data_IF_992648229581
#
_entry.id   IF_992648229581
#
_cell.length_a   1.000
_cell.length_b   1.000
_cell.length_c   1.000
_cell.angle_alpha   90.00
_cell.angle_beta   90.00
_cell.angle_gamma   90.00
#
_symmetry.space_group_name_H-M   'P 1'
#
loop_
_entity.id
_entity.type
_entity.pdbx_description
1 polymer ?
#
# COMPACT_ATOMS: atom_id res chain seq x y z
N UNK A 1 -1.56 37.53 48.57
CA UNK A 1 -0.78 36.67 47.30
C UNK A 1 -1.77 36.06 46.29
N UNK A 2 -2.37 37.15 45.09
CA UNK A 2 -3.81 36.35 44.32
C UNK A 2 -2.42 35.73 42.86
N UNK A 3 -3.10 34.31 42.80
CA UNK A 3 -2.07 33.95 41.95
C UNK A 3 -2.39 34.88 40.54
N UNK A 4 -1.39 34.57 39.56
CA UNK A 4 -1.42 35.09 37.90
C UNK A 4 -2.89 34.50 37.10
N UNK A 5 -3.41 34.61 36.57
CA UNK A 5 -4.35 34.27 35.37
C UNK A 5 -3.64 33.22 34.75
N UNK A 6 -4.19 32.11 33.98
CA UNK A 6 -3.47 31.61 32.86
C UNK A 6 -3.46 32.62 31.63
N UNK A 7 -2.01 32.41 31.09
CA UNK A 7 -2.11 32.90 29.85
C UNK A 7 -3.11 32.24 28.73
N UNK A 8 -4.05 32.98 28.31
CA UNK A 8 -4.98 32.35 26.85
C UNK A 8 -4.52 33.71 26.22
N UNK A 9 -3.39 33.41 24.75
CA UNK A 9 -3.78 33.96 23.66
C UNK A 9 -2.33 33.72 22.58
N UNK A 10 -2.50 33.42 21.64
CA UNK A 10 -3.25 33.01 20.49
C UNK A 10 -2.59 32.37 19.00
N UNK A 11 -2.94 31.22 18.66
CA UNK A 11 -2.55 31.15 17.47
C UNK A 11 -3.74 30.35 17.01
N UNK A 12 -4.65 31.66 16.06
CA UNK A 12 -5.73 31.27 14.98
C UNK A 12 -4.59 30.86 13.52
N UNK A 13 -5.10 29.62 13.09
CA UNK A 13 -4.41 29.16 12.06
C UNK A 13 -4.75 30.95 10.97
N UNK A 14 -3.37 31.17 10.14
CA UNK A 14 -3.94 31.48 8.56
C UNK A 14 -4.94 31.26 8.43
N UNK A 15 -5.92 31.74 7.68
CA UNK A 15 -7.01 31.42 7.38
C UNK A 15 -6.67 30.43 6.42
N UNK A 16 -7.20 29.25 6.24
CA UNK A 16 -6.76 28.50 5.21
C UNK A 16 -7.66 28.80 3.83
N UNK A 17 -6.78 28.26 2.91
CA UNK A 17 -6.99 28.24 1.45
C UNK A 17 -8.51 27.23 1.01
N UNK A 18 -9.39 27.92 0.22
CA UNK A 18 -10.33 26.45 -0.07
C UNK A 18 -10.18 26.17 -1.37
N UNK A 19 -10.42 24.28 -1.28
CA UNK A 19 -10.92 23.76 -2.28
C UNK A 19 -12.47 23.43 -2.14
N UNK A 20 -12.49 23.68 -3.61
CA UNK A 20 -14.99 23.41 -3.04
C UNK A 20 -14.93 22.21 -4.89
N UNK A 21 -15.30 21.10 -4.59
CA UNK A 21 -15.89 19.95 -5.47
C UNK A 21 -17.71 20.07 -5.22
N UNK A 22 -17.86 20.35 -6.31
CA UNK A 22 -19.36 20.47 -6.05
C UNK A 22 -20.07 19.47 -7.43
N UNK A 23 -21.31 18.81 -6.91
CA UNK A 23 -21.46 18.67 -7.91
C UNK A 23 -21.34 16.51 -8.96
N UNK A 24 -20.37 16.66 -8.31
CA UNK A 24 -20.25 14.62 -8.13
C UNK A 24 -21.30 13.55 -7.22
N UNK A 25 -21.59 12.32 -7.51
CA UNK A 25 -21.17 11.33 -6.67
C UNK A 25 -20.52 11.20 -5.58
N UNK A 26 -20.59 10.79 -4.55
CA UNK A 26 -19.51 10.58 -3.35
C UNK A 26 -20.00 9.42 -2.49
N UNK A 27 -18.75 8.34 -2.80
CA UNK A 27 -18.38 7.68 -1.73
C UNK A 27 -17.88 7.63 -0.73
N UNK A 28 -18.16 8.06 0.54
CA UNK A 28 -17.38 8.46 1.49
C UNK A 28 -16.52 7.64 2.48
N UNK A 29 -17.33 5.88 2.21
CA UNK A 29 -15.95 5.03 3.04
C UNK A 29 -16.01 5.24 4.53
N UNK A 30 -17.33 5.93 5.12
CA UNK A 30 -17.16 6.43 6.50
C UNK A 30 -17.79 4.79 7.09
N UNK A 31 -17.99 4.68 8.58
CA UNK A 31 -18.33 3.64 8.84
C UNK A 31 -20.00 3.35 8.75
N UNK A 32 -20.76 4.27 7.88
CA UNK A 32 -22.40 3.67 7.64
C UNK A 32 -22.47 3.80 6.41
N UNK A 33 -21.26 3.59 5.45
CA UNK A 33 -21.18 3.43 3.97
C UNK A 33 -21.82 4.75 3.60
N UNK A 34 -21.52 5.69 4.07
CA UNK A 34 -22.72 7.33 3.31
C UNK A 34 -22.32 7.34 1.50
N UNK A 35 -23.59 7.74 0.73
CA UNK A 35 -23.10 7.38 -0.38
C UNK A 35 -24.30 8.90 -0.77
N UNK A 36 -23.37 9.65 -1.23
CA UNK A 36 -24.79 11.00 -1.95
C UNK A 36 -24.23 10.77 -3.93
N UNK A 37 -26.01 10.81 -4.46
CA UNK A 37 -26.06 10.75 -5.69
C UNK A 37 -25.54 12.08 -6.27
N UNK A 38 -25.40 13.34 -5.87
CA UNK A 38 -24.59 14.66 -5.71
C UNK A 38 -24.56 15.32 -4.73
N UNK A 39 -23.32 15.81 -4.58
CA UNK A 39 -22.95 16.74 -3.58
C UNK A 39 -21.42 17.52 -3.52
N UNK A 40 -20.96 17.75 -2.50
CA UNK A 40 -19.95 18.68 -2.43
C UNK A 40 -19.14 18.19 -1.05
N UNK A 41 -17.93 18.56 -1.34
CA UNK A 41 -16.38 18.25 -0.62
C UNK A 41 -15.66 19.80 -0.49
N UNK A 42 -16.03 20.09 0.54
CA UNK A 42 -14.87 21.47 0.85
C UNK A 42 -13.14 21.57 1.97
N UNK A 43 -12.55 20.98 0.61
CA UNK A 43 -11.40 21.02 1.47
C UNK A 43 -10.35 22.59 1.90
N UNK A 44 -10.09 22.56 3.43
CA UNK A 44 -9.80 24.24 3.63
C UNK A 44 -7.77 23.66 4.48
N UNK A 45 -6.74 23.76 3.67
CA UNK A 45 -5.96 23.50 3.79
C UNK A 45 -5.34 22.35 3.07
N UNK A 46 -4.89 21.07 3.92
CA UNK A 46 -4.91 19.72 3.74
C UNK A 46 -6.06 18.82 4.33
N UNK A 47 -7.72 19.35 5.28
CA UNK A 47 -8.20 18.63 5.69
C UNK A 47 -9.54 18.49 5.15
N UNK A 48 -10.01 17.98 4.67
CA UNK A 48 -11.95 18.09 5.04
C UNK A 48 -12.27 18.15 5.66
N UNK A 49 -13.18 20.10 5.17
CA UNK A 49 -13.70 20.82 5.95
C UNK A 49 -14.87 20.36 6.17
N UNK A 50 -16.27 20.23 4.85
CA UNK A 50 -17.38 19.47 5.00
C UNK A 50 -17.36 18.62 3.50
N UNK A 51 -18.04 17.44 4.09
CA UNK A 51 -18.96 16.78 2.66
C UNK A 51 -20.29 16.57 3.38
N UNK A 52 -21.23 16.72 2.00
CA UNK A 52 -22.91 16.62 2.09
C UNK A 52 -23.34 16.46 1.26
N UNK A 53 -24.91 16.46 1.12
CA UNK A 53 -25.42 16.04 -0.32
C UNK A 53 -25.68 17.88 -0.67
N UNK A 54 -25.97 17.90 -2.31
CA UNK A 54 -25.58 19.00 -2.86
C UNK A 54 -24.97 20.38 -2.68
N UNK A 55 -25.77 21.45 -2.96
CA UNK A 55 -24.78 22.70 -3.11
C UNK A 55 -23.70 22.88 -1.91
N UNK A 56 -22.45 23.23 -2.42
CA UNK A 56 -21.42 23.43 -0.84
C UNK A 56 -22.05 24.90 -0.19
N UNK A 57 -21.68 25.01 1.32
CA UNK A 57 -22.56 25.79 2.00
C UNK A 57 -21.82 27.54 1.40
N UNK A 58 -22.75 27.94 1.30
CA UNK A 58 -23.04 29.81 1.17
C UNK A 58 -22.19 30.07 2.15
N UNK A 59 -21.51 31.66 1.11
CA UNK A 59 -20.48 32.66 1.65
C UNK A 59 -19.48 31.54 2.18
N UNK A 60 -18.58 31.28 1.79
CA UNK A 60 -17.35 30.15 1.34
C UNK A 60 -16.29 31.00 1.60
N UNK A 61 -15.27 31.56 2.35
CA UNK A 61 -14.76 32.99 2.16
C UNK A 61 -13.29 31.95 1.41
N UNK A 62 -12.44 32.66 0.77
CA UNK A 62 -11.25 32.25 0.46
C UNK A 62 -11.12 30.73 -0.61
N UNK A 63 -11.92 30.40 -0.97
CA UNK A 63 -12.17 29.83 -2.25
C UNK A 63 -11.07 30.15 -3.30
N UNK A 64 -10.47 29.29 -3.49
CA UNK A 64 -8.95 29.39 -4.32
C UNK A 64 -9.72 28.55 -5.70
N UNK A 65 -10.32 27.66 -5.72
CA UNK A 65 -10.56 27.05 -6.75
C UNK A 65 -12.17 26.22 -6.59
N UNK A 66 -12.74 26.12 -7.42
CA UNK A 66 -14.14 25.50 -7.62
C UNK A 66 -13.86 24.22 -8.43
N UNK A 67 -14.40 23.09 -8.39
CA UNK A 67 -14.28 21.92 -9.24
C UNK A 67 -15.30 21.22 -9.81
N UNK A 68 -16.50 21.17 -10.71
CA UNK A 68 -17.25 20.99 -11.27
C UNK A 68 -16.88 19.45 -11.48
N UNK A 69 -17.65 18.52 -10.28
CA UNK A 69 -17.92 17.11 -10.49
C UNK A 69 -18.75 16.40 -11.32
N UNK A 70 -19.53 17.18 -12.31
CA UNK A 70 -20.54 16.26 -12.65
C UNK A 70 -20.32 15.07 -13.43
N UNK A 71 -20.49 14.33 -13.86
CA UNK A 71 -20.50 12.86 -14.29
C UNK A 71 -19.01 12.33 -13.37
N UNK A 72 -18.44 12.76 -12.34
CA UNK A 72 -17.86 12.06 -11.53
C UNK A 72 -18.26 11.38 -10.16
N UNK A 73 -17.31 10.22 -9.60
CA UNK A 73 -17.49 10.09 -8.56
C UNK A 73 -16.27 10.29 -7.75
N UNK A 74 -16.71 10.86 -6.15
CA UNK A 74 -15.56 11.65 -5.35
C UNK A 74 -15.43 10.16 -4.85
N UNK A 75 -14.48 9.40 -4.45
CA UNK A 75 -13.42 8.70 -3.31
C UNK A 75 -12.77 8.52 -2.46
N UNK A 76 -12.37 8.50 -1.02
CA UNK A 76 -10.93 8.65 -0.42
C UNK A 76 -10.11 8.01 -1.64
N UNK A 77 -8.81 8.51 -1.40
CA UNK A 77 -7.75 8.13 -2.14
C UNK A 77 -7.43 6.34 -2.00
N UNK A 78 -7.13 5.97 -3.18
CA UNK A 78 -6.66 4.00 -2.56
C UNK A 78 -5.25 4.20 -1.83
N UNK A 79 -5.30 3.32 -1.42
CA UNK A 79 -4.60 3.02 -0.06
C UNK A 79 -3.43 1.61 -0.20
N UNK A 80 -2.29 1.70 -0.89
CA UNK A 80 -2.03 0.43 -1.16
C UNK A 80 -0.77 -0.32 0.11
N UNK A 81 -1.00 -1.51 0.27
CA UNK A 81 -0.82 -1.54 1.51
C UNK A 81 0.46 -2.79 1.35
N UNK A 82 0.85 -3.27 0.00
CA UNK A 82 1.71 -4.02 -0.21
C UNK A 82 2.45 -4.37 -2.13
N UNK A 83 3.76 -3.85 -1.65
CA UNK A 83 4.32 -3.72 -3.22
C UNK A 83 5.86 -4.23 -2.88
N UNK A 84 6.25 -4.43 -3.97
CA UNK A 84 7.72 -4.40 -4.08
C UNK A 84 8.57 -3.33 -5.32
N UNK A 85 9.21 -2.08 -5.40
CA UNK A 85 9.01 -0.89 -6.04
C UNK A 85 10.21 -1.52 -7.03
N UNK A 86 11.41 -2.12 -6.78
CA UNK A 86 12.58 -2.59 -7.29
C UNK A 86 12.46 -3.22 -8.81
N UNK A 87 10.98 -4.34 -8.34
CA UNK A 87 10.62 -4.92 -9.56
C UNK A 87 10.25 -4.57 -10.15
N UNK A 88 9.43 -3.20 -10.52
CA UNK A 88 9.51 -2.68 -11.75
C UNK A 88 10.70 -2.78 -13.06
N UNK A 89 11.57 -2.72 -12.64
CA UNK A 89 12.48 -3.43 -13.87
C UNK A 89 12.80 -4.75 -14.28
N UNK A 90 12.17 -5.79 -14.04
CA UNK A 90 12.38 -6.58 -13.62
C UNK A 90 10.62 -7.40 -14.17
N UNK A 91 9.93 -6.50 -14.29
CA UNK A 91 8.57 -6.84 -15.05
C UNK A 91 8.64 -7.85 -16.62
N UNK A 92 7.66 -9.04 -16.19
CA UNK A 92 7.55 -10.14 -17.81
C UNK A 92 8.71 -10.97 -17.64
N UNK A 93 9.43 -11.07 -16.65
CA UNK A 93 10.47 -12.61 -16.34
C UNK A 93 9.57 -13.15 -15.54
N UNK A 94 10.29 -14.92 -15.70
CA UNK A 94 10.21 -15.61 -14.67
C UNK A 94 8.07 -16.06 -15.02
N UNK A 95 7.82 -15.87 -16.00
CA UNK A 95 6.83 -16.02 -16.72
C UNK A 95 5.05 -17.33 -16.22
N UNK A 96 6.48 -18.60 -16.22
CA UNK A 96 5.77 -19.78 -15.99
C UNK A 96 6.63 -20.71 -15.20
N UNK A 97 6.24 -19.48 -13.88
CA UNK A 97 6.71 -19.85 -12.47
C UNK A 97 5.92 -20.12 -10.73
N UNK A 98 5.79 -20.85 -10.27
CA UNK A 98 5.65 -21.00 -8.94
C UNK A 98 6.42 -19.97 -8.30
N UNK A 99 6.07 -19.56 -7.03
CA UNK A 99 6.79 -18.44 -6.53
C UNK A 99 8.35 -18.78 -6.07
N UNK A 100 8.35 -20.50 -5.66
CA UNK A 100 9.69 -20.52 -5.45
C UNK A 100 10.74 -20.69 -6.87
N UNK A 101 10.33 -21.66 -7.79
CA UNK A 101 10.86 -21.03 -9.11
C UNK A 101 11.01 -19.26 -9.79
N UNK A 102 10.23 -18.61 -9.29
CA UNK A 102 9.81 -17.20 -9.49
C UNK A 102 11.43 -16.16 -8.64
N UNK A 103 11.58 -16.66 -7.23
CA UNK A 103 12.06 -16.10 -6.38
C UNK A 103 13.73 -16.62 -6.97
N UNK A 104 14.08 -17.60 -6.87
CA UNK A 104 15.70 -18.84 -7.62
C UNK A 104 15.68 -17.80 -8.81
N UNK A 105 14.97 -17.58 -9.73
CA UNK A 105 15.51 -17.07 -10.90
C UNK A 105 15.75 -15.58 -10.50
N UNK A 106 14.99 -14.70 -10.08
CA UNK A 106 15.02 -13.18 -10.05
C UNK A 106 16.43 -13.00 -8.49
N UNK A 107 16.28 -13.47 -7.50
CA UNK A 107 17.42 -12.92 -6.80
C UNK A 107 19.03 -13.19 -7.32
N UNK A 108 19.11 -13.96 -8.51
CA UNK A 108 20.58 -13.17 -8.76
C UNK A 108 20.26 -12.00 -9.46
N UNK A 109 19.40 -11.82 -10.39
CA UNK A 109 19.07 -10.59 -10.76
C UNK A 109 19.08 -9.36 -9.91
N UNK A 110 18.16 -9.27 -9.10
CA UNK A 110 17.59 -8.34 -7.70
C UNK A 110 18.90 -8.19 -7.17
N UNK A 111 19.50 -9.03 -6.65
CA UNK A 111 20.90 -8.87 -6.09
C UNK A 111 22.40 -7.84 -6.60
N UNK A 112 21.67 -7.62 -7.72
CA UNK A 112 22.63 -6.13 -8.67
C UNK A 112 22.11 -4.72 -8.61
N UNK A 113 21.26 -4.44 -7.99
CA UNK A 113 20.23 -3.76 -8.30
C UNK A 113 21.43 -2.57 -7.40
N UNK A 114 21.34 -1.22 -7.80
CA UNK A 114 22.05 -0.21 -7.10
C UNK A 114 20.88 1.33 -7.06
N UNK A 115 21.07 2.37 -6.28
CA UNK A 115 20.61 2.86 -5.93
C UNK A 115 19.89 3.89 -6.57
N UNK A 116 20.41 4.04 -8.11
CA UNK A 116 20.00 4.99 -9.48
C UNK A 116 18.99 4.03 -10.11
N UNK A 117 19.11 2.57 -9.97
CA UNK A 117 17.99 1.41 -10.41
C UNK A 117 17.07 1.59 -9.70
N UNK A 118 16.68 1.82 -8.06
CA UNK A 118 15.87 1.37 -7.03
C UNK A 118 15.04 3.08 -7.49
N UNK A 119 15.81 4.00 -7.68
CA UNK A 119 15.17 5.27 -8.10
C UNK A 119 14.17 5.32 -8.98
N UNK A 120 14.69 5.39 -10.07
CA UNK A 120 14.40 4.84 -11.13
C UNK A 120 12.69 4.01 -11.05
N UNK A 121 13.11 2.76 -10.73
CA UNK A 121 11.83 1.59 -10.37
C UNK A 121 10.85 1.99 -9.39
N UNK A 122 11.35 3.03 -7.93
CA UNK A 122 10.78 3.18 -7.29
C UNK A 122 9.74 4.54 -8.60
N UNK A 123 9.95 5.38 -8.99
CA UNK A 123 9.53 6.51 -9.99
C UNK A 123 8.26 5.73 -10.95
N UNK A 124 8.95 4.67 -11.44
CA UNK A 124 7.72 3.73 -12.07
C UNK A 124 6.50 3.55 -11.55
N UNK A 125 6.92 2.63 -10.23
CA UNK A 125 5.88 2.16 -9.80
C UNK A 125 5.01 3.05 -9.29
N UNK A 126 5.44 4.17 -8.40
CA UNK A 126 4.65 5.38 -7.88
C UNK A 126 4.01 5.81 -8.89
N UNK A 127 4.82 6.64 -10.08
CA UNK A 127 3.94 7.13 -11.52
C UNK A 127 2.96 6.54 -11.52
N UNK A 128 2.91 4.88 -11.58
CA UNK A 128 1.25 4.52 -12.64
C UNK A 128 0.02 4.04 -10.99
N UNK A 129 0.86 4.00 -9.91
CA UNK A 129 -0.11 4.18 -8.33
C UNK A 129 -0.67 5.31 -8.46
N UNK A 130 -0.15 6.21 -8.54
CA UNK A 130 -1.03 7.52 -8.45
C UNK A 130 -1.52 8.25 -9.75
N UNK A 131 -1.16 7.82 -10.58
CA UNK A 131 -2.23 8.24 -11.69
C UNK A 131 -3.19 7.25 -11.90
N UNK A 132 -2.81 6.40 -11.25
CA UNK A 132 -4.20 5.20 -11.10
C UNK A 132 -5.20 5.74 -9.82
N UNK A 133 -4.91 6.50 -9.01
CA UNK A 133 -5.22 7.01 -7.63
C UNK A 133 -5.37 6.48 -6.37
N UNK A 134 -3.92 6.05 -6.54
CA UNK A 134 -3.32 5.40 -5.01
C UNK A 134 -3.00 7.28 -4.39
N UNK A 135 -3.05 7.20 -3.37
CA UNK A 135 -2.85 8.63 -2.65
C UNK A 135 -1.56 8.10 -1.40
N UNK A 136 -1.84 6.94 -1.24
CA UNK A 136 -0.62 6.50 0.00
C UNK A 136 -0.25 4.78 -0.62
N UNK A 137 0.85 4.98 -0.30
CA UNK A 137 1.88 3.67 -0.85
C UNK A 137 2.51 3.26 0.10
N UNK A 138 2.72 2.01 -0.31
CA UNK A 138 3.49 1.00 1.03
C UNK A 138 4.75 -0.05 -0.01
N UNK A 139 5.86 0.34 -0.02
CA UNK A 139 7.15 -0.62 -0.68
C UNK A 139 7.86 -1.61 0.74
N UNK A 140 7.95 -2.76 0.54
CA UNK A 140 8.55 -4.00 1.02
C UNK A 140 9.76 -4.41 0.16
N UNK A 141 11.01 -3.35 0.39
CA UNK A 141 12.36 -2.89 0.31
C UNK A 141 13.13 -4.66 0.95
N UNK A 142 13.08 -5.69 0.38
CA UNK A 142 14.02 -6.82 1.55
C UNK A 142 15.25 -7.12 0.82
N UNK A 143 15.86 -6.51 -0.46
CA UNK A 143 17.27 -6.61 -1.27
C UNK A 143 18.15 -5.88 -1.00
N UNK A 144 19.41 -5.97 0.06
CA UNK A 144 20.16 -4.62 -0.05
C UNK A 144 21.40 -5.15 -0.20
N UNK A 145 21.82 -5.34 -1.48
CA UNK A 145 22.70 -5.53 -1.97
C UNK A 145 24.43 -4.78 -1.55
N UNK A 146 25.53 -5.31 -1.23
CA UNK A 146 26.40 -4.71 -0.32
C UNK A 146 27.20 -3.84 -1.55
N UNK A 147 27.18 -2.51 -1.23
CA UNK A 147 27.72 -1.44 -2.11
C UNK A 147 26.38 -0.72 -3.06
N UNK A 148 25.55 -1.49 -2.77
CA UNK A 148 24.56 -0.86 -3.63
C UNK A 148 23.86 1.07 -3.27
N UNK A 149 24.61 1.50 -2.36
CA UNK A 149 24.19 2.76 -2.07
C UNK A 149 23.02 2.87 -1.09
N UNK A 150 21.95 4.33 -1.18
CA UNK A 150 20.98 4.67 -0.01
C UNK A 150 20.02 4.09 -1.11
N UNK A 151 19.11 2.31 -1.08
CA UNK A 151 18.05 2.08 -1.30
C UNK A 151 16.76 2.75 -1.07
N UNK A 152 16.34 2.58 0.27
CA UNK A 152 15.08 3.39 0.81
C UNK A 152 15.27 4.72 0.74
N UNK A 153 16.57 5.28 1.01
CA UNK A 153 16.31 6.77 0.59
C UNK A 153 15.90 7.17 -0.83
N UNK A 154 16.58 6.03 -1.88
CA UNK A 154 16.18 6.30 -3.06
C UNK A 154 14.23 6.22 -3.62
N UNK A 155 13.85 5.27 -2.64
CA UNK A 155 12.31 5.40 -2.87
C UNK A 155 11.88 6.70 -1.96
N UNK A 156 12.15 7.17 -0.80
CA UNK A 156 11.70 8.46 -0.29
C UNK A 156 11.70 9.26 -0.84
N UNK A 157 12.99 9.66 -1.90
CA UNK A 157 12.58 10.78 -2.59
C UNK A 157 12.11 10.79 -4.13
N UNK A 158 11.80 9.30 -4.44
CA UNK A 158 10.81 8.83 -5.69
C UNK A 158 9.44 9.30 -5.02
N UNK A 159 9.12 8.86 -3.79
CA UNK A 159 7.77 9.44 -3.13
C UNK A 159 7.67 10.63 -2.92
N UNK A 160 8.13 11.49 -2.71
CA UNK A 160 8.68 13.03 -2.17
C UNK A 160 7.80 13.53 -3.96
N UNK A 161 8.71 13.49 -4.43
CA UNK A 161 8.72 13.98 -6.07
C UNK A 161 7.51 13.42 -6.60
N UNK A 162 6.91 12.63 -6.47
CA UNK A 162 5.74 11.97 -7.09
C UNK A 162 4.51 13.11 -5.55
N UNK A 163 4.77 13.18 -4.78
CA UNK A 163 4.03 13.96 -3.68
C UNK A 163 2.80 13.10 -3.59
N UNK A 164 3.15 11.44 -2.71
CA UNK A 164 2.56 10.56 -2.52
C UNK A 164 3.17 10.18 -1.11
N UNK A 165 1.89 9.84 -0.15
CA UNK A 165 2.03 9.55 1.21
C UNK A 165 2.66 8.09 1.18
N UNK A 166 3.78 7.90 1.85
CA UNK A 166 4.64 6.62 1.61
C UNK A 166 4.89 6.23 3.16
N UNK A 167 4.70 4.85 3.45
CA UNK A 167 5.35 3.74 4.24
C UNK A 167 6.12 2.70 4.04
N UNK A 168 7.49 3.98 3.89
CA UNK A 168 8.52 2.06 3.40
C UNK A 168 8.38 1.49 4.16
N UNK A 169 9.13 -0.11 4.02
CA UNK A 169 9.24 -0.84 5.25
C UNK A 169 10.84 -0.69 4.81
N UNK A 170 11.48 -1.13 5.90
CA UNK A 170 13.40 -1.72 6.01
C UNK A 170 13.06 -3.04 6.08
N UNK A 171 13.20 -3.93 5.02
CA UNK A 171 12.83 -5.43 5.32
C UNK A 171 14.81 -5.93 4.78
N UNK A 172 14.63 -6.94 5.26
CA UNK A 172 15.89 -8.51 5.35
C UNK A 172 15.52 -9.58 5.14
N UNK A 173 16.74 -10.34 4.86
CA UNK A 173 17.16 -11.42 4.58
C UNK A 173 18.05 -11.79 5.18
N UNK A 174 18.12 -12.50 6.47
CA UNK A 174 19.76 -13.38 7.24
C UNK A 174 19.57 -14.82 6.96
N UNK A 175 18.67 -15.44 6.23
CA UNK A 175 19.09 -16.72 6.23
C UNK A 175 19.62 -17.33 4.38
N UNK A 176 20.31 -17.29 4.53
CA UNK A 176 20.77 -17.96 2.89
C UNK A 176 20.80 -19.30 3.19
N UNK A 177 21.17 -19.95 1.12
CA UNK A 177 21.15 -21.22 0.53
C UNK A 177 21.92 -22.31 1.79
N UNK A 178 22.78 -21.83 2.39
CA UNK A 178 23.84 -22.51 3.23
C UNK A 178 23.75 -22.99 4.75
N UNK A 179 22.88 -22.12 5.15
CA UNK A 179 21.94 -21.86 6.18
C UNK A 179 20.83 -22.84 6.34
N UNK A 180 20.37 -23.44 5.16
CA UNK A 180 18.94 -24.09 4.89
C UNK A 180 17.71 -22.85 4.24
N UNK A 181 18.06 -21.36 3.93
CA UNK A 181 16.97 -20.64 3.57
C UNK A 181 16.64 -20.99 1.95
N UNK A 182 16.00 -20.49 1.21
CA UNK A 182 15.84 -19.94 -0.13
C UNK A 182 16.96 -19.01 -1.04
N UNK A 183 17.01 -17.92 -0.25
CA UNK A 183 18.02 -16.89 -1.09
C UNK A 183 19.60 -17.34 -1.32
N UNK A 184 20.12 -16.62 -2.04
CA UNK A 184 21.36 -17.54 -2.35
C UNK A 184 22.15 -16.68 -1.15
N UNK A 185 23.43 -17.19 -0.67
CA UNK A 185 23.90 -16.89 0.32
C UNK A 185 24.32 -15.42 0.10
N UNK A 186 24.37 -14.62 -1.32
CA UNK A 186 24.99 -13.32 -1.72
C UNK A 186 24.03 -12.36 -1.66
N UNK A 187 22.87 -13.16 -1.22
CA UNK A 187 21.59 -11.96 -1.38
C UNK A 187 21.34 -11.37 -0.15
N UNK A 188 21.70 -12.13 0.95
CA UNK A 188 21.49 -12.23 2.50
C UNK A 188 21.94 -11.30 3.12
N UNK A 189 22.08 -10.28 4.41
CA UNK A 189 22.88 -9.86 5.31
C UNK A 189 23.22 -10.64 6.25
N UNK A 190 23.84 -9.91 7.51
CA UNK A 190 23.97 -10.75 8.64
C UNK A 190 22.81 -10.28 9.24
N UNK A 191 22.26 -10.78 10.52
CA UNK A 191 21.06 -10.27 11.33
C UNK A 191 21.66 -8.82 11.98
N UNK A 192 22.95 -8.72 12.71
CA UNK A 192 23.33 -7.47 12.95
C UNK A 192 23.17 -6.52 12.56
N UNK A 193 23.67 -6.25 11.14
CA UNK A 193 23.69 -5.12 10.07
C UNK A 193 22.69 -4.78 9.38
N UNK A 194 21.46 -5.80 9.47
CA UNK A 194 20.11 -5.89 9.03
C UNK A 194 19.26 -5.01 10.19
N UNK A 195 19.15 -5.63 11.77
CA UNK A 195 18.79 -4.87 12.64
C UNK A 195 19.61 -3.44 12.73
N UNK A 196 20.61 -3.00 12.68
CA UNK A 196 21.26 -1.85 12.81
C UNK A 196 20.59 -0.65 11.46
N UNK A 197 20.96 -1.00 10.17
CA UNK A 197 20.69 -0.64 9.11
C UNK A 197 18.74 -0.36 8.81
N UNK A 198 18.10 -0.95 10.04
CA UNK A 198 16.58 -0.59 10.24
C UNK A 198 16.49 0.15 11.41
N UNK A 199 17.10 0.32 12.68
CA UNK A 199 17.26 1.44 13.28
C UNK A 199 17.42 2.12 12.63
N UNK A 200 18.67 1.99 12.06
CA UNK A 200 19.40 3.71 11.46
C UNK A 200 18.07 4.35 10.71
N UNK A 201 17.38 3.62 10.09
CA UNK A 201 16.50 4.08 8.55
C UNK A 201 14.88 4.63 9.65
N UNK A 202 14.52 4.17 10.26
CA UNK A 202 13.47 4.47 11.14
C UNK A 202 13.89 5.79 11.78
N UNK A 203 15.01 6.09 13.16
CA UNK A 203 15.25 6.83 13.45
C UNK A 203 16.26 8.41 12.51
N UNK A 204 16.42 7.83 10.98
CA UNK A 204 16.53 8.79 10.27
C UNK A 204 14.96 9.76 9.43
N UNK A 205 14.16 8.71 9.26
CA UNK A 205 13.31 8.98 8.59
C UNK A 205 11.51 8.83 9.18
N UNK A 206 11.64 8.17 10.08
CA UNK A 206 10.39 7.95 10.20
C UNK A 206 9.78 9.08 11.04
N UNK A 207 8.49 9.44 10.76
CA UNK A 207 7.47 10.86 11.55
C UNK A 207 5.96 10.42 12.00
N UNK A 208 6.04 10.28 13.18
CA UNK A 208 4.68 9.86 14.15
C UNK A 208 3.90 10.71 13.67
N UNK A 209 3.99 12.15 13.13
CA UNK A 209 3.05 12.90 13.74
C UNK A 209 1.88 13.01 12.79
N UNK A 210 0.39 12.91 13.19
CA UNK A 210 -0.53 13.15 12.42
C UNK A 210 -0.61 14.00 11.04
N UNK A 211 -0.63 13.17 10.13
CA UNK A 211 -0.35 14.16 8.56
C UNK A 211 0.96 13.92 7.51
N UNK A 212 1.53 13.10 8.47
CA UNK A 212 3.09 12.90 7.65
C UNK A 212 2.73 12.25 6.45
N UNK A 213 3.95 12.62 5.93
CA UNK A 213 3.81 11.92 4.33
C UNK A 213 4.84 10.43 4.49
N UNK A 214 5.03 10.25 5.73
CA UNK A 214 6.66 9.29 6.09
C UNK A 214 6.69 8.35 6.75
N UNK A 215 6.01 7.68 6.70
CA UNK A 215 5.89 6.43 8.10
C UNK A 215 6.77 5.27 8.00
N UNK A 216 8.24 5.31 8.64
CA UNK A 216 9.12 3.89 8.27
C UNK A 216 8.34 2.29 9.15
N UNK A 217 8.37 1.10 8.40
CA UNK A 217 8.40 0.11 9.24
C UNK A 217 8.76 -1.04 9.45
N UNK A 218 9.25 -1.86 9.62
CA UNK A 218 9.99 -2.84 9.87
C UNK A 218 9.65 -4.39 9.03
N UNK A 219 10.59 -5.05 8.33
CA UNK A 219 9.90 -6.00 7.62
C UNK A 219 10.76 -6.86 6.88
N UNK A 220 11.33 -7.42 7.74
CA UNK A 220 12.20 -9.01 7.67
C UNK A 220 10.99 -9.85 6.85
N UNK A 221 11.67 -10.46 5.01
CA UNK A 221 10.89 -10.85 4.19
C UNK A 221 10.07 -11.55 4.58
N UNK A 222 10.48 -13.55 5.06
CA UNK A 222 9.70 -14.36 5.33
C UNK A 222 10.14 -15.34 5.73
N UNK A 223 9.59 -16.17 6.58
CA UNK A 223 9.84 -17.33 7.20
C UNK A 223 11.15 -18.43 6.62
N UNK A 224 10.85 -18.32 5.11
CA UNK A 224 11.93 -19.71 4.67
C UNK A 224 12.85 -18.28 4.39
N UNK A 225 13.33 -17.02 4.35
CA UNK A 225 14.21 -16.41 4.44
C UNK A 225 14.93 -15.45 5.12
N UNK A 226 14.32 -15.32 6.70
CA UNK A 226 14.74 -15.16 7.83
C UNK A 226 14.40 -15.95 8.77
N UNK A 227 15.99 -16.10 10.06
CA UNK A 227 16.21 -16.49 10.93
C UNK A 227 14.85 -16.41 11.82
N UNK A 228 14.65 -17.25 12.51
CA UNK A 228 14.21 -17.09 13.91
C UNK A 228 14.75 -16.05 14.80
N UNK A 229 15.79 -16.24 14.78
CA UNK A 229 16.64 -14.70 15.64
C UNK A 229 15.99 -13.16 15.11
N UNK A 230 16.13 -12.93 13.82
CA UNK A 230 15.95 -11.98 13.11
C UNK A 230 14.57 -11.58 13.60
N UNK A 231 13.75 -12.39 13.27
CA UNK A 231 12.17 -11.84 13.54
C UNK A 231 11.78 -11.86 14.74
N UNK A 232 12.37 -12.57 15.95
CA UNK A 232 11.76 -11.69 17.17
C UNK A 232 12.56 -10.17 17.67
N UNK A 233 14.27 -10.47 17.23
CA UNK A 233 14.92 -8.71 17.53
C UNK A 233 13.86 -8.10 16.80
N UNK A 234 13.73 -8.23 15.96
CA UNK A 234 13.19 -7.13 14.74
C UNK A 234 11.76 -6.94 15.29
N UNK A 235 10.94 -8.14 15.62
CA UNK A 235 9.79 -7.35 16.73
C UNK A 235 10.24 -6.28 17.84
N UNK A 236 11.00 -6.70 18.63
CA UNK A 236 11.60 -6.44 19.50
C UNK A 236 11.55 -4.61 19.54
N UNK A 237 12.58 -4.09 18.09
CA UNK A 237 13.29 -3.42 18.08
C UNK A 237 11.90 -2.09 17.28
N UNK A 238 11.11 -2.66 16.81
CA UNK A 238 9.74 -2.35 16.53
C UNK A 238 8.85 -1.76 17.07
N UNK A 239 8.53 -2.13 18.16
CA UNK A 239 7.81 -1.95 19.51
C UNK A 239 8.38 -0.73 20.04
N UNK A 240 10.23 -1.00 20.31
CA UNK A 240 10.89 0.03 21.15
C UNK A 240 10.51 1.38 20.20
N UNK A 241 11.04 1.39 19.19
CA UNK A 241 10.74 2.30 18.20
C UNK A 241 9.20 2.86 17.87
N UNK A 242 8.19 1.99 18.57
CA UNK A 242 7.45 2.53 17.78
C UNK A 242 6.32 2.32 16.64
N UNK A 243 7.35 1.60 15.81
CA UNK A 243 6.84 1.36 13.92
C UNK A 243 5.90 -0.20 14.02
N UNK A 244 5.28 0.28 13.07
CA UNK A 244 4.69 -1.30 12.26
C UNK A 244 5.38 -2.31 12.12
N UNK A 245 4.92 -3.49 11.58
CA UNK A 245 5.54 -4.45 11.61
C UNK A 245 4.75 -5.17 9.96
N UNK A 246 5.76 -5.70 9.22
CA UNK A 246 5.14 -6.32 8.20
C UNK A 246 6.36 -7.27 7.51
N UNK A 247 5.03 -8.74 7.06
CA UNK A 247 6.10 -9.70 5.98
C UNK A 247 5.21 -10.61 5.59
N UNK A 248 5.68 -11.44 4.80
CA UNK A 248 4.95 -12.43 4.04
C UNK A 248 4.63 -13.68 5.09
N UNK A 249 3.47 -14.48 5.24
CA UNK A 249 2.73 -15.25 5.50
C UNK A 249 1.91 -15.78 5.07
N UNK A 250 1.89 -17.19 5.29
CA UNK A 250 0.83 -18.22 4.50
C UNK A 250 0.73 -18.29 3.35
N UNK A 251 1.61 -17.85 2.71
CA UNK A 251 1.30 -17.51 1.23
C UNK A 251 1.21 -18.99 0.42
N UNK A 252 1.77 -19.56 0.66
CA UNK A 252 2.19 -21.01 -0.25
C UNK A 252 2.33 -22.43 0.59
N UNK A 253 1.41 -23.28 -0.46
CA UNK A 253 1.88 -24.66 0.38
C UNK A 253 3.08 -24.99 0.85
N UNK A 254 3.96 -24.61 0.16
CA UNK A 254 5.35 -24.59 0.24
C UNK A 254 6.05 -24.02 1.34
N UNK A 255 5.77 -22.57 1.90
CA UNK A 255 5.75 -22.09 2.82
C UNK A 255 5.39 -22.98 4.52
N UNK A 256 3.65 -23.41 4.04
CA UNK A 256 3.50 -24.08 5.01
C UNK A 256 4.40 -25.61 5.47
N UNK A 257 4.88 -25.91 4.81
CA UNK A 257 5.53 -27.55 4.38
C UNK A 257 6.96 -27.19 5.51
N UNK A 258 7.23 -25.90 4.45
CA UNK A 258 8.68 -25.43 5.09
C UNK A 258 8.84 -25.56 6.80
N UNK A 259 7.43 -24.74 7.37
CA UNK A 259 6.84 -24.04 8.85
C UNK A 259 6.90 -25.43 9.35
N UNK A 260 6.34 -26.45 9.25
CA UNK A 260 6.14 -27.96 9.54
C UNK A 260 7.16 -28.46 9.94
N UNK A 261 8.20 -28.87 8.45
CA UNK A 261 9.33 -29.34 9.04
C UNK A 261 10.24 -28.85 9.89
N UNK A 262 10.59 -27.70 9.56
CA UNK A 262 11.65 -26.93 10.39
C UNK A 262 11.18 -26.57 11.75
N UNK A 263 10.00 -26.14 11.97
CA UNK A 263 9.64 -25.61 13.28
C UNK A 263 8.33 -26.42 13.54
N UNK A 264 7.81 -27.67 13.31
CA UNK A 264 6.67 -28.45 13.82
C UNK A 264 5.06 -27.59 14.13
N UNK A 265 5.21 -26.43 13.03
CA UNK A 265 3.90 -26.00 13.47
C UNK A 265 3.62 -25.16 12.38
N UNK A 266 2.52 -24.78 11.62
CA UNK A 266 2.26 -23.65 10.65
C UNK A 266 2.58 -22.11 11.00
N UNK A 267 2.52 -21.90 9.82
CA UNK A 267 3.61 -20.54 9.48
C UNK A 267 2.56 -19.82 10.15
N UNK A 268 1.36 -19.39 10.97
CA UNK A 268 0.55 -18.30 11.99
C UNK A 268 0.98 -18.83 13.26
N UNK A 269 1.23 -19.69 13.43
CA UNK A 269 1.83 -20.20 15.09
C UNK A 269 2.83 -20.23 15.54
N UNK A 270 3.59 -19.93 13.83
CA UNK A 270 5.38 -20.06 13.91
C UNK A 270 5.31 -18.40 14.09
N UNK A 271 4.98 -17.27 13.43
CA UNK A 271 4.96 -16.06 13.48
C UNK A 271 4.75 -15.22 14.89
N UNK A 272 3.15 -16.34 15.50
CA UNK A 272 3.15 -15.90 16.79
C UNK A 272 3.75 -16.08 17.80
N UNK A 273 4.88 -17.18 17.94
CA UNK A 273 5.93 -17.22 18.50
C UNK A 273 7.23 -16.70 18.84
N UNK A 274 7.12 -16.29 17.78
CA UNK A 274 8.22 -14.90 17.56
C UNK A 274 7.60 -13.64 17.81
N UNK A 275 6.69 -13.06 17.96
CA UNK A 275 5.98 -11.69 18.13
C UNK A 275 5.56 -11.14 17.13
N UNK A 276 5.29 -11.41 15.82
CA UNK A 276 4.79 -11.23 14.42
C UNK A 276 3.17 -11.56 14.92
N UNK A 277 2.12 -11.38 15.99
CA UNK A 277 0.56 -11.04 15.83
C UNK A 277 0.50 -9.81 16.56
N UNK A 278 -0.19 -9.15 16.26
CA UNK A 278 -0.61 -7.66 16.89
C UNK A 278 -1.51 -7.02 16.29
N UNK A 279 -1.79 -5.59 16.36
CA UNK A 279 -2.04 -4.43 15.76
C UNK A 279 -1.48 -3.48 15.12
N UNK A 280 -0.15 -3.84 15.46
CA UNK A 280 0.51 -2.85 14.99
C UNK A 280 1.21 -3.89 13.67
N UNK A 281 1.10 -4.65 13.43
CA UNK A 281 1.49 -6.31 12.38
C UNK A 281 0.00 -6.20 11.08
N UNK A 282 1.05 -6.14 10.42
CA UNK A 282 -0.05 -7.01 8.80
C UNK A 282 1.23 -7.75 7.93
N UNK A 283 0.57 -8.98 7.53
CA UNK A 283 1.17 -9.81 6.19
C UNK A 283 0.62 -9.41 4.81
N UNK A 284 1.18 -10.17 3.90
CA UNK A 284 0.90 -10.02 2.63
C UNK A 284 0.56 -11.69 2.56
N UNK A 285 -0.70 -11.55 1.87
CA UNK A 285 -1.05 -12.82 0.63
C UNK A 285 -2.52 -13.48 1.79
N UNK A 286 -1.68 -14.03 2.86
CA UNK A 286 -2.97 -14.92 3.57
C UNK A 286 -3.31 -15.66 2.91
N UNK A 287 -3.22 -16.62 2.48
CA UNK A 287 -3.86 -17.64 1.32
C UNK A 287 -3.88 -18.83 1.99
N UNK A 288 -3.40 -19.36 2.33
CA UNK A 288 -3.29 -20.72 3.15
C UNK A 288 -3.88 -20.43 4.67
N UNK A 289 -4.61 -19.90 4.89
CA UNK A 289 -5.14 -19.75 6.31
C UNK A 289 -6.58 -20.75 7.04
N UNK A 290 -6.29 -21.00 8.09
CA UNK A 290 -7.13 -22.03 8.55
C UNK A 290 -7.96 -21.34 9.66
N UNK A 291 -9.41 -21.77 10.18
CA UNK A 291 -10.33 -21.18 11.24
C UNK A 291 -9.15 -20.98 12.43
N UNK A 292 -8.07 -21.35 12.62
CA UNK A 292 -7.56 -20.61 14.01
C UNK A 292 -6.33 -19.82 13.77
N UNK A 293 -6.31 -19.86 12.36
CA UNK A 293 -5.33 -18.61 12.28
C UNK A 293 -5.85 -17.42 12.37
N UNK A 294 -7.44 -17.56 11.17
CA UNK A 294 -8.44 -16.32 11.46
C UNK A 294 -9.04 -15.61 12.69
N UNK A 295 -9.10 -16.90 13.65
CA UNK A 295 -9.24 -16.46 14.67
C UNK A 295 -8.19 -15.93 15.33
N UNK A 296 -7.10 -15.73 15.32
CA UNK A 296 -5.90 -15.36 15.75
C UNK A 296 -5.86 -13.90 15.35
N UNK A 297 -5.54 -13.74 14.42
CA UNK A 297 -5.25 -12.57 13.34
C UNK A 297 -6.61 -11.58 14.01
N UNK A 298 -8.00 -12.30 13.91
CA UNK A 298 -8.82 -11.54 14.80
C UNK A 298 -8.90 -10.80 16.08
N UNK A 299 -8.51 -11.50 16.95
CA UNK A 299 -8.32 -11.49 18.59
C UNK A 299 -7.04 -10.66 18.44
N UNK A 300 -5.77 -10.49 17.64
CA UNK A 300 -4.59 -9.99 18.00
C UNK A 300 -4.80 -8.94 17.12
N UNK A 301 -6.17 -8.30 16.36
CA UNK A 301 -6.27 -7.12 15.49
C UNK A 301 -5.00 -7.31 14.18
N UNK A 302 -4.20 -8.26 13.70
CA UNK A 302 -3.40 -8.31 12.59
C UNK A 302 -3.98 -8.33 11.64
N UNK A 303 -3.28 -7.20 10.79
CA UNK A 303 -3.66 -7.12 9.47
C UNK A 303 -3.61 -8.15 8.10
N UNK A 304 -4.39 -7.89 7.10
CA UNK A 304 -3.75 -8.85 5.91
C UNK A 304 -4.04 -7.44 4.51
N UNK A 305 -2.46 -7.66 4.11
CA UNK A 305 -2.48 -7.01 2.41
C UNK A 305 -2.90 -8.25 1.61
N UNK A 306 -4.66 -8.09 1.13
CA UNK A 306 -4.72 -8.71 0.07
C UNK A 306 -3.93 -8.76 -1.47
N UNK A 307 -3.21 -9.11 -1.78
CA UNK A 307 -3.24 -9.20 -3.45
C UNK A 307 -3.16 -10.24 -4.65
N UNK A 308 -4.76 -10.04 -5.10
CA UNK A 308 -5.24 -10.95 -5.72
C UNK A 308 -4.64 -11.43 -7.33
N UNK A 309 -4.72 -10.30 -7.91
CA UNK A 309 -3.49 -10.52 -9.02
C UNK A 309 -2.50 -11.46 -8.73
N UNK A 310 -1.30 -11.19 -8.35
CA UNK A 310 -0.40 -11.65 -7.96
C UNK A 310 -0.59 -13.20 -7.42
N UNK A 311 -1.52 -12.97 -6.47
CA UNK A 311 -2.44 -14.90 -6.14
C UNK A 311 -2.06 -15.50 -7.21
N UNK A 312 -2.84 -15.17 -8.12
CA UNK A 312 -3.60 -15.67 -9.02
C UNK A 312 -2.22 -15.88 -10.67
N UNK A 313 -1.42 -15.03 -10.55
CA UNK A 313 -0.80 -14.94 -11.53
C UNK A 313 1.04 -16.20 -11.24
N UNK A 314 1.12 -16.02 -9.54
CA UNK A 314 1.89 -17.39 -9.47
C UNK A 314 0.84 -19.00 -9.19
N UNK A 315 -0.18 -18.61 -9.71
CA UNK A 315 -0.97 -19.75 -8.82
C UNK A 315 -1.45 -20.38 -7.49
N UNK A 316 -0.89 -19.26 -6.45
CA UNK A 316 -0.28 -19.47 -5.06
C UNK A 316 -2.08 -19.84 -4.53
N UNK A 317 -3.00 -18.86 -4.77
CA UNK A 317 -4.32 -19.86 -4.49
C UNK A 317 -5.52 -18.47 -4.43
N UNK A 318 -6.31 -18.79 -3.17
CA UNK A 318 -7.04 -17.98 -3.24
C UNK A 318 -7.76 -17.47 -1.40
N UNK A 319 -7.14 -16.31 -1.14
CA UNK A 319 -7.08 -16.21 0.88
C UNK A 319 -8.33 -16.19 1.06
N UNK A 320 -8.75 -16.52 2.46
CA UNK A 320 -10.19 -16.11 2.68
C UNK A 320 -10.82 -14.91 3.15
N UNK A 321 -10.67 -14.01 2.21
CA UNK A 321 -10.76 -12.93 2.44
C UNK A 321 -12.38 -12.72 3.03
N UNK A 322 -13.41 -13.41 2.94
CA UNK A 322 -15.03 -13.05 3.14
C UNK A 322 -15.19 -13.72 4.09
N UNK A 323 -13.95 -14.69 5.01
CA UNK A 323 -14.24 -14.89 6.31
C UNK A 323 -13.15 -13.99 7.44
N UNK A 324 -12.21 -13.92 7.27
CA UNK A 324 -11.26 -12.78 7.68
C UNK A 324 -12.25 -11.36 7.35
N UNK A 325 -12.77 -11.22 6.65
CA UNK A 325 -14.05 -9.96 7.11
C UNK A 325 -14.72 -10.00 7.90
N UNK A 326 -15.42 -11.27 7.64
CA UNK A 326 -16.77 -11.88 8.93
C UNK A 326 -15.79 -12.07 10.16
N UNK A 327 -15.14 -12.00 10.16
CA UNK A 327 -13.92 -12.41 11.72
C UNK A 327 -13.79 -10.80 12.18
N UNK A 328 -13.46 -9.70 11.72
CA UNK A 328 -13.47 -8.60 12.06
C UNK A 328 -12.36 -8.05 11.88
N UNK A 329 -11.15 -9.12 10.31
CA UNK A 329 -9.66 -8.78 10.81
C UNK A 329 -9.40 -7.41 9.73
N UNK A 330 -8.45 -6.81 9.92
CA UNK A 330 -8.86 -5.63 8.88
C UNK A 330 -8.13 -6.04 7.93
N UNK A 331 -8.08 -6.12 6.26
CA UNK A 331 -8.21 -6.02 5.30
C UNK A 331 -8.18 -5.42 4.40
N UNK A 332 -6.36 -5.05 3.63
CA UNK A 332 -6.39 -4.13 2.65
C UNK A 332 -5.39 -4.43 1.52
N UNK A 333 -6.03 -3.75 0.40
CA UNK A 333 -5.15 -4.09 -1.19
C UNK A 333 -3.81 -4.04 -0.95
N UNK A 334 -3.24 -4.94 -1.65
CA UNK A 334 -2.03 -4.97 -2.28
C UNK A 334 -1.83 -5.19 -3.75
N UNK A 335 -0.96 -4.64 -4.75
CA UNK A 335 -0.93 -5.03 -5.79
C UNK A 335 0.63 -5.98 -6.14
N UNK A 336 1.54 -6.12 -4.49
CA UNK A 336 2.75 -6.67 -4.98
C UNK A 336 3.83 -6.65 -5.85
N UNK A 337 4.66 -7.15 -5.58
CA UNK A 337 6.28 -6.57 -6.98
C UNK A 337 5.18 -7.08 -7.95
N UNK A 338 5.79 -5.66 -8.82
CA UNK A 338 5.02 -5.66 -10.20
C UNK A 338 5.97 -6.95 -11.32
N UNK A 339 6.86 -7.76 -11.05
CA UNK A 339 7.56 -9.20 -11.18
C UNK A 339 6.28 -10.10 -11.79
N UNK A 340 5.64 -10.36 -10.45
CA UNK A 340 4.04 -10.97 -10.49
C UNK A 340 2.77 -10.27 -10.14
N UNK A 341 2.80 -9.43 -10.72
CA UNK A 341 1.55 -8.23 -11.05
C UNK A 341 0.96 -7.78 -12.79
N UNK A 342 2.72 -7.45 -12.73
CA UNK A 342 2.93 -6.52 -13.91
C UNK A 342 2.22 -5.48 -14.47
N UNK A 343 1.41 -4.87 -13.98
CA UNK A 343 0.18 -3.24 -13.85
C UNK A 343 1.21 -2.64 -12.89
N UNK A 344 0.60 -2.82 -11.97
CA UNK A 344 1.30 -2.33 -10.63
C UNK A 344 0.03 -1.09 -10.31
N UNK A 345 -0.98 -1.43 -10.32
CA UNK A 345 -2.61 -0.66 -10.50
C UNK A 345 -3.34 -0.91 -9.61
N UNK A 346 -3.25 -0.42 -8.35
CA UNK A 346 -4.44 -0.98 -7.16
C UNK A 346 -6.24 -0.71 -7.63
N UNK A 347 -6.17 0.24 -8.37
CA UNK A 347 -7.28 0.72 -9.02
C UNK A 347 -7.88 -1.00 -9.85
N UNK A 348 -7.40 -1.74 -10.54
CA UNK A 348 -7.79 -2.82 -11.38
C UNK A 348 -7.60 -4.00 -10.11
N UNK A 349 -6.82 -4.17 -8.98
CA UNK A 349 -7.44 -5.26 -7.93
C UNK A 349 -8.58 -5.01 -7.03
N UNK A 350 -9.60 -3.76 -7.18
CA UNK A 350 -10.96 -3.69 -6.43
C UNK A 350 -11.58 -4.68 -7.43
N UNK A 351 -11.41 -4.74 -8.73
CA UNK A 351 -12.41 -5.87 -9.32
C UNK A 351 -11.43 -7.05 -9.57
N UNK A 352 -10.27 -6.80 -9.51
CA UNK A 352 -9.51 -8.54 -9.63
C UNK A 352 -10.13 -9.06 -7.96
N UNK A 353 -10.06 -8.55 -6.63
CA UNK A 353 -10.50 -9.13 -5.57
C UNK A 353 -12.39 -9.06 -5.97
N UNK A 354 -12.87 -8.75 -6.27
CA UNK A 354 -14.10 -9.07 -6.24
C UNK A 354 -14.69 -10.59 -7.08
N UNK A 355 -13.76 -10.11 -8.31
CA UNK A 355 -14.06 -11.84 -9.10
C UNK A 355 -13.26 -12.88 -8.93
N UNK A 356 -12.13 -12.79 -8.30
CA UNK A 356 -11.49 -14.09 -7.89
C UNK A 356 -12.96 -14.55 -6.39
N UNK A 357 -13.00 -13.70 -5.38
CA UNK A 357 -13.54 -14.37 -4.50
C UNK A 357 -14.83 -14.73 -5.28
N UNK A 358 -15.71 -14.31 -6.07
CA UNK A 358 -16.79 -14.59 -6.69
C UNK A 358 -16.50 -15.52 -7.32
N UNK A 359 -15.65 -16.31 -7.53
CA UNK A 359 -15.35 -17.47 -8.30
C UNK A 359 -15.32 -18.62 -7.59
N UNK A 360 -14.32 -18.16 -6.62
CA UNK A 360 -14.44 -19.36 -5.80
C UNK A 360 -15.52 -19.55 -4.32
N UNK A 361 -16.17 -18.09 -4.44
CA UNK A 361 -17.47 -18.56 -2.83
C UNK A 361 -18.94 -17.84 -3.44
N UNK A 362 -18.82 -17.97 -4.41
CA UNK A 362 -20.48 -17.40 -5.12
C UNK A 362 -21.00 -15.54 -4.93
N UNK A 363 -21.96 -15.67 -5.62
CA UNK A 363 -21.94 -13.85 -6.44
C UNK A 363 -21.77 -13.11 -5.35
N UNK A 364 -22.31 -13.44 -3.85
CA UNK A 364 -22.13 -12.77 -2.83
C UNK A 364 -21.03 -12.58 -1.73
N UNK A 365 -19.81 -13.52 -2.11
CA UNK A 365 -18.60 -13.32 -1.45
C UNK A 365 -18.16 -12.81 -1.37
N UNK A 366 -17.77 -11.26 -2.14
CA UNK A 366 -17.42 -10.02 -2.09
C UNK A 366 -18.35 -8.98 -3.02
N UNK A 367 -18.66 -7.81 -2.42
CA UNK A 367 -19.48 -7.06 -3.27
C UNK A 367 -18.85 -5.80 -3.75
N UNK A 368 -19.38 -5.24 -4.17
CA UNK A 368 -18.37 -3.88 -4.84
C UNK A 368 -17.83 -2.29 -3.92
N UNK A 369 -18.90 -2.68 -2.27
CA UNK A 369 -18.68 -1.51 -1.75
C UNK A 369 -17.53 -1.91 -0.63
N UNK A 370 -17.48 -3.38 -0.56
CA UNK A 370 -16.49 -4.17 0.12
C UNK A 370 -15.19 -4.14 -0.77
N UNK A 371 -15.00 -3.97 -1.51
CA UNK A 371 -13.74 -4.02 -2.82
C UNK A 371 -13.59 -2.66 -2.81
N UNK A 372 -14.29 -0.97 -2.55
CA UNK A 372 -13.80 -0.53 -2.59
C UNK A 372 -13.24 0.19 -1.25
N UNK A 373 -14.01 -0.48 -0.13
CA UNK A 373 -13.44 -0.34 1.26
C UNK A 373 -11.55 -1.19 1.51
N UNK A 374 -11.89 -2.14 0.87
CA UNK A 374 -10.19 -3.27 0.73
C UNK A 374 -9.53 -2.20 0.56
N UNK A 375 -9.72 -1.51 -0.73
CA UNK A 375 -8.48 -0.65 -1.40
C UNK A 375 -8.78 1.04 -0.75
N UNK A 376 -9.49 1.29 0.31
CA UNK A 376 -9.55 2.71 0.89
C UNK A 376 -8.80 2.34 2.43
N UNK A 377 -10.48 2.69 3.16
CA UNK A 377 -10.40 2.55 4.37
C UNK A 377 -9.45 1.49 5.26
N UNK A 378 -9.94 -0.08 4.42
CA UNK A 378 -9.37 -1.24 5.02
C UNK A 378 -7.85 -1.29 4.91
N UNK A 379 -6.99 -0.38 3.67
CA UNK A 379 -5.72 -0.39 3.66
C UNK A 379 -5.26 0.59 4.40
N UNK A 380 -6.01 1.60 4.96
CA UNK A 380 -5.83 2.73 6.07
C UNK A 380 -5.75 2.38 7.37
N UNK A 381 -6.67 1.04 7.50
CA UNK A 381 -6.58 0.57 8.97
C UNK A 381 -5.65 -0.27 8.95
N UNK A 382 -4.80 -0.99 7.88
CA UNK A 382 -3.67 -1.84 7.85
C UNK A 382 -2.20 -1.02 8.45
N UNK A 383 -2.32 -0.05 7.22
CA UNK A 383 -1.40 0.67 7.73
C UNK A 383 -1.19 1.95 8.88
N UNK A 384 -1.91 1.91 9.79
CA UNK A 384 -2.52 2.68 11.11
C UNK A 384 -2.79 3.71 11.05
N UNK A 385 -3.93 4.33 9.90
CA UNK A 385 -3.79 5.53 9.41
C UNK A 385 -5.17 5.71 9.25
N UNK A 386 -6.04 4.83 10.00
CA UNK A 386 -7.84 5.12 9.50
C UNK A 386 -8.41 6.42 10.49
N UNK A 387 -7.96 6.84 11.37
CA UNK A 387 -7.91 8.00 11.60
C UNK A 387 -7.60 9.52 11.10
N UNK A 388 -6.93 9.07 9.87
CA UNK A 388 -6.33 10.04 8.71
C UNK A 388 -6.72 9.67 7.43
N UNK A 389 -7.00 9.14 6.93
CA UNK A 389 -7.22 8.84 5.63
C UNK A 389 -7.75 7.50 5.21
N UNK A 390 -8.66 7.32 4.15
CA UNK A 390 -9.38 6.05 3.60
C UNK A 390 -10.49 6.11 4.09
N UNK A 391 -11.40 7.30 4.17
CA UNK A 391 -12.80 7.46 4.02
C UNK A 391 -12.90 9.29 4.43
N UNK A 392 -13.60 9.63 3.42
CA UNK A 392 -14.35 11.09 3.37
C UNK A 392 -15.28 11.64 4.48
N UNK A 393 -14.13 11.91 5.69
CA UNK A 393 -14.79 12.62 7.16
C UNK A 393 -14.81 13.74 7.14
N UNK A 394 -15.59 14.65 7.93
CA UNK A 394 -15.15 16.02 8.15
C UNK A 394 -13.62 15.52 9.11
N UNK A 395 -12.70 16.55 9.23
CA UNK A 395 -11.15 16.13 10.14
C UNK A 395 -10.38 15.34 9.52
N UNK A 396 -10.67 14.44 8.84
CA UNK A 396 -9.74 13.62 7.97
C UNK A 396 -9.08 14.53 6.85
N UNK A 397 -7.72 13.80 6.28
CA UNK A 397 -7.09 14.41 5.27
C UNK A 397 -7.51 14.53 4.23
N UNK A 398 -7.42 15.44 3.43
CA UNK A 398 -7.76 15.71 1.66
C UNK A 398 -6.83 14.48 1.15
N UNK A 399 -6.68 13.38 1.11
CA UNK A 399 -6.31 12.35 -0.03
C UNK A 399 -7.40 11.38 -0.41
N UNK A 400 -8.23 12.01 -1.85
CA UNK A 400 -9.51 12.05 -2.32
C UNK A 400 -9.35 11.83 -3.69
N UNK A 401 -9.81 11.32 -4.78
CA UNK A 401 -10.17 11.00 -5.70
C UNK A 401 -11.27 11.19 -6.80
N UNK A 402 -11.21 11.76 -7.83
CA UNK A 402 -12.16 12.02 -8.72
C UNK A 402 -12.11 11.03 -9.90
N UNK A 403 -13.26 10.69 -9.66
CA UNK A 403 -13.17 9.25 -11.21
C UNK A 403 -14.46 9.59 -11.53
N UNK A 404 -13.94 9.99 -13.73
CA UNK A 404 -14.57 10.10 -14.73
C UNK A 404 -15.20 9.06 -14.78
N UNK A 405 -16.90 9.05 -14.90
CA UNK A 405 -17.76 8.07 -14.76
C UNK A 405 -18.94 7.96 -16.05
N UNK A 406 -18.76 9.23 -16.92
CA UNK A 406 -19.76 9.98 -17.38
C UNK A 406 -19.36 9.49 -19.28
N UNK A 407 -18.09 7.94 -18.95
CA UNK A 407 -17.32 7.77 -20.27
C UNK A 407 -17.96 6.33 -20.56
N UNK A 408 -17.44 6.39 -21.97
CA UNK A 408 -18.03 4.76 -22.70
C UNK A 408 -18.18 3.73 -22.16
N UNK A 409 -17.26 3.74 -20.83
CA UNK A 409 -16.89 1.89 -20.21
C UNK A 409 -17.82 2.27 -18.68
N UNK A 410 -18.65 3.39 -18.70
CA UNK A 410 -19.17 3.47 -17.06
C UNK A 410 -20.54 4.27 -17.27
N UNK A 411 -20.82 5.06 -18.07
CA UNK A 411 -21.94 5.69 -18.52
C UNK A 411 -23.29 5.19 -18.67
N UNK A 412 -23.83 4.27 -18.41
CA UNK A 412 -24.85 3.12 -18.78
C UNK A 412 -24.82 2.79 -17.32
N UNK A 413 -24.46 2.48 -16.31
CA UNK A 413 -24.12 1.96 -14.90
C UNK A 413 -24.71 2.85 -14.04
N UNK A 414 -25.70 2.46 -13.63
CA UNK A 414 -26.44 3.66 -12.59
C UNK A 414 -25.91 4.18 -11.48
N UNK A 415 -25.45 2.63 -10.42
CA UNK A 415 -24.63 2.87 -9.56
C UNK A 415 -23.03 3.19 -9.65
N UNK A 416 -22.69 4.24 -9.03
CA UNK A 416 -21.51 4.87 -9.52
C UNK A 416 -20.06 4.20 -8.84
N UNK A 417 -20.39 3.39 -7.36
CA UNK A 417 -19.26 2.55 -7.28
C UNK A 417 -19.68 1.45 -7.98
N UNK A 418 -20.70 0.63 -8.19
CA UNK A 418 -20.45 -0.43 -9.41
C UNK A 418 -19.65 -0.17 -10.72
N UNK A 419 -19.92 1.47 -10.99
CA UNK A 419 -19.56 1.74 -12.22
C UNK A 419 -17.59 1.42 -12.28
N UNK A 420 -17.77 2.42 -10.98
CA UNK A 420 -15.86 2.05 -10.79
C UNK A 420 -15.50 0.56 -10.70
N UNK A 421 -16.58 -0.03 -9.74
CA UNK A 421 -15.41 -1.56 -9.34
C UNK A 421 -15.90 -2.34 -10.63
N UNK A 422 -16.93 -2.56 -11.66
CA UNK A 422 -16.72 -3.58 -12.08
C UNK A 422 -16.84 -2.91 -14.06
N UNK A 423 -16.62 -1.86 -14.09
CA UNK A 423 -16.20 -1.05 -15.65
C UNK A 423 -14.92 -1.38 -16.07
N UNK A 424 -14.80 -0.52 -17.05
CA UNK A 424 -13.35 -0.33 -17.50
C UNK A 424 -13.07 0.20 -16.48
N UNK A 425 -10.89 0.27 -16.52
CA UNK A 425 -10.06 1.04 -15.47
C UNK A 425 -10.73 3.01 -15.59
N UNK A 426 -11.18 3.39 -14.72
CA UNK A 426 -11.72 4.85 -14.82
C UNK A 426 -10.67 5.64 -14.86
N UNK A 427 -10.86 6.95 -15.77
CA UNK A 427 -9.43 7.78 -16.05
C UNK A 427 -9.93 8.45 -14.02
N UNK A 428 -8.95 9.36 -13.69
CA UNK A 428 -8.77 10.10 -12.98
C UNK A 428 -8.64 11.26 -13.46
N UNK A 429 -9.38 12.14 -13.13
CA UNK A 429 -9.13 13.98 -13.42
C UNK A 429 -8.72 14.60 -12.29
N UNK A 430 -8.65 14.19 -11.18
CA UNK A 430 -8.11 15.30 -9.86
C UNK A 430 -7.95 13.76 -8.82
N UNK A 431 -6.42 13.89 -8.23
CA UNK A 431 -6.14 12.97 -7.66
C UNK A 431 -5.45 14.38 -6.15
N UNK A 432 -6.27 14.58 -5.08
CA UNK A 432 -5.81 15.16 -3.91
C UNK A 432 -4.72 14.46 -3.12
N UNK A 433 -3.58 14.75 -2.91
CA UNK A 433 -2.74 14.30 -1.88
C UNK A 433 -2.63 15.47 -0.83
N UNK A 434 -2.88 15.31 0.56
CA UNK A 434 -2.62 16.05 1.79
C UNK A 434 -3.00 17.71 1.00
N UNK A 435 -4.34 17.69 0.31
CA UNK A 435 -5.13 18.76 -0.41
C UNK A 435 -4.05 19.51 -1.65
N UNK A 436 -2.81 18.56 -1.95
CA UNK A 436 -2.19 18.96 -3.04
C UNK A 436 -2.94 18.31 -4.16
N UNK A 437 -2.82 18.60 -5.67
CA UNK A 437 -3.15 17.95 -6.84
C UNK A 437 -2.07 17.49 -7.23
N UNK A 438 -1.94 15.87 -7.58
CA UNK A 438 -0.77 15.37 -7.95
C UNK A 438 -1.03 14.60 -8.69
N UNK A 439 -2.49 14.37 -9.39
CA UNK A 439 -3.03 13.97 -10.68
C UNK A 439 -3.85 14.97 -11.51
N UNK A 440 -3.93 15.59 -12.76
CA UNK A 440 -4.70 16.40 -13.06
C UNK A 440 -5.41 15.46 -14.76
N UNK A 441 -6.74 15.55 -15.10
CA UNK A 441 -6.88 15.31 -16.37
C UNK A 441 -6.13 14.12 -16.79
N UNK A 442 -5.70 12.42 -16.29
CA UNK A 442 -5.42 11.70 -16.26
C UNK A 442 -3.92 11.83 -16.27
N UNK A 443 -2.95 12.65 -15.87
CA UNK A 443 -1.79 12.86 -15.95
C UNK A 443 -1.00 13.24 -14.36
N UNK A 444 0.02 12.75 -14.34
CA UNK A 444 1.08 13.89 -13.56
C UNK A 444 1.14 15.13 -13.30
N UNK A 445 0.53 15.53 -12.13
CA UNK A 445 1.21 17.21 -12.53
C UNK A 445 2.97 17.52 -11.57
N UNK A 446 3.12 16.38 -10.61
CA UNK A 446 4.36 16.77 -9.85
C UNK A 446 5.69 15.92 -10.91
N UNK A 447 5.37 15.31 -11.90
CA UNK A 447 6.45 14.25 -12.67
C UNK A 447 6.06 14.23 -14.05
N UNK A 448 7.04 14.75 -14.88
CA UNK A 448 7.07 14.25 -16.27
C UNK A 448 7.34 12.29 -16.92
N UNK A 449 6.03 12.00 -17.24
CA UNK A 449 5.52 10.30 -17.60
C UNK A 449 6.70 9.87 -18.12
N UNK A 450 6.82 10.34 -19.46
CA UNK A 450 7.87 10.07 -20.26
C UNK A 450 9.02 10.21 -20.06
N UNK A 451 9.88 10.88 -18.88
CA UNK A 451 10.73 11.07 -18.77
C UNK A 451 11.34 9.92 -17.41
N UNK A 452 10.00 9.87 -16.39
CA UNK A 452 10.15 8.34 -16.18
C UNK A 452 10.23 6.84 -16.89
N UNK A 453 9.38 6.91 -17.83
CA UNK A 453 9.50 5.93 -18.89
C UNK A 453 10.37 5.75 -19.12
N UNK A 454 11.83 7.09 -19.71
CA UNK A 454 12.70 6.68 -20.26
C UNK A 454 13.41 5.94 -19.52
N UNK A 455 14.08 6.52 -18.51
CA UNK A 455 14.84 6.57 -17.42
C UNK A 455 14.92 4.89 -17.00
N UNK A 456 13.20 4.51 -16.04
CA UNK A 456 13.02 3.06 -15.51
C UNK A 456 13.72 2.10 -17.34
N UNK A 457 13.67 2.57 -18.47
CA UNK A 457 13.78 0.91 -19.50
C UNK A 457 15.58 1.39 -19.88
N UNK A 458 15.88 2.34 -19.55
CA UNK A 458 17.34 2.57 -19.45
C UNK A 458 18.30 2.10 -18.46
N UNK A 459 17.96 2.19 -16.95
CA UNK A 459 18.13 1.18 -15.66
C UNK A 459 17.94 -0.10 -16.02
N UNK A 460 16.22 -0.80 -16.27
CA UNK A 460 16.10 -1.84 -16.40
C UNK A 460 16.95 -2.69 -17.86
N UNK A 461 17.73 -1.69 -19.09
CA UNK A 461 18.24 -2.55 -19.99
C UNK A 461 19.95 -2.68 -19.23
N UNK A 462 19.98 -1.66 -18.40
CA UNK A 462 21.78 -1.85 -17.66
C UNK A 462 21.67 -2.75 -16.65
N UNK A 463 20.47 -3.38 -15.79
CA UNK A 463 20.13 -4.27 -14.63
C UNK A 463 20.45 -5.46 -15.47
N UNK A 464 19.50 -5.50 -16.83
CA UNK A 464 19.33 -7.00 -17.97
C UNK A 464 21.09 -7.47 -18.39
N UNK A 465 22.25 -6.49 -18.41
CA UNK A 465 23.13 -6.45 -19.24
C UNK A 465 24.16 -6.94 -18.11
N UNK A 466 24.15 -6.49 -16.67
CA UNK A 466 24.93 -6.81 -15.48
C UNK A 466 25.00 -8.15 -14.95
N UNK A 467 23.26 -8.90 -15.47
CA UNK A 467 22.89 -9.88 -14.96
C UNK A 467 23.01 -10.86 -15.49
N UNK A 468 23.49 -10.73 -17.42
CA UNK A 468 23.59 -11.62 -18.80
C UNK A 468 25.03 -12.03 -18.01
N UNK A 469 26.22 -10.67 -17.79
CA UNK A 469 27.73 -10.86 -17.88
C UNK A 469 28.46 -11.86 -16.73
N UNK A 470 27.39 -12.37 -16.29
CA UNK A 470 28.17 -12.74 -14.70
C UNK A 470 27.46 -14.10 -14.54
#
# INVERSE_FOLDING_TARGET
MTEPPPSVSPVSPVPESRVVIENCAIATVDADDTEYASGHIVVAGNLIETVGPGPAPAGLTRVVRRVDGTGHLATPGLVNTHHHFYQWLTRGLAQNSNLFDWLVTLYPVWARIDEPMVHAAARGSLAMMVRGGVTTAMDHHYVFPRGAGDLLGAEIRAARELGVRFSPTRGSMDLGESAGGLPPDFAVETTEDALRATEEAIDTHHDPSFGSMLRVGVAPCSPFSVSTGLLREAAELARRKGVRLHTHGSETVEEERFCKEKFGMGPTDYLASTGWLGEDVWMAHCIHMNGADIAAFARTGTGVAHCPSSNARIAAGTAPVPALLGAGVPVGLGVDGTASNETGELHTELRNALLVHRLAGGENALNVRQALRLGTYGGAQVLGRAAETGSLEPGKLADLVLWKLDGLGHSTIADPVAALVLGAPAPVTLSLVDGRPVVEDGRLVTADEDAIAREARDEARRLARIAADA
#
